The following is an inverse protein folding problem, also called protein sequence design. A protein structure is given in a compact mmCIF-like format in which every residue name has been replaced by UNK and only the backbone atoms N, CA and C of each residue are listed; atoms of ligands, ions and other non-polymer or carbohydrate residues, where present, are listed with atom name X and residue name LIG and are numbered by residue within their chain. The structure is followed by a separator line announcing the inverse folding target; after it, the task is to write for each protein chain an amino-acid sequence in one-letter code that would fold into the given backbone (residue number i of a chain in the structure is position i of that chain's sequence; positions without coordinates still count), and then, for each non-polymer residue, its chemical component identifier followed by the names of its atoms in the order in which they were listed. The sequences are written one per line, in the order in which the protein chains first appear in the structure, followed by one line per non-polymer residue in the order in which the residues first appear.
data_IF_468392377921
#
_entry.id   IF_468392377921
#
_cell.length_a   1.000
_cell.length_b   1.000
_cell.length_c   1.000
_cell.angle_alpha   90.00
_cell.angle_beta   90.00
_cell.angle_gamma   90.00
#
_symmetry.space_group_name_H-M   'P 1'
#
loop_
_entity.id
_entity.type
_entity.pdbx_description
1 polymer ?
#
# COMPACT_ATOMS: atom_id res chain seq x y z
N UNK A 1 3.29 -2.25 7.14
CA UNK A 1 4.49 -1.80 6.32
C UNK A 1 5.55 -2.98 6.34
N UNK A 2 6.32 -2.70 5.15
CA UNK A 2 7.28 -3.74 5.31
C UNK A 2 8.52 -2.94 6.05
N UNK A 3 9.14 -3.89 6.81
CA UNK A 3 10.48 -3.59 7.41
C UNK A 3 11.46 -2.80 6.35
N UNK A 4 11.57 -3.62 5.29
CA UNK A 4 12.33 -3.46 4.29
C UNK A 4 11.84 -1.63 3.54
N UNK A 5 10.70 -0.98 3.81
CA UNK A 5 10.17 0.12 3.22
C UNK A 5 10.46 1.04 4.56
N UNK A 6 10.26 0.77 5.81
CA UNK A 6 10.63 1.51 6.56
C UNK A 6 12.48 2.27 7.14
N UNK A 7 13.15 0.58 6.66
CA UNK A 7 14.42 1.05 6.94
C UNK A 7 14.65 1.50 6.08
N UNK A 8 14.03 1.55 4.90
CA UNK A 8 14.86 2.16 3.49
C UNK A 8 14.84 3.45 3.70
N UNK A 9 13.56 4.15 3.96
CA UNK A 9 13.42 5.61 4.09
C UNK A 9 14.18 6.34 5.14
N UNK A 10 14.60 5.08 6.32
CA UNK A 10 15.61 6.08 7.64
C UNK A 10 17.11 5.96 6.86
N UNK A 11 17.59 4.59 5.91
CA UNK A 11 18.57 4.68 5.67
C UNK A 11 18.65 5.91 4.88
N UNK A 12 17.86 6.11 3.92
CA UNK A 12 17.83 6.87 3.06
C UNK A 12 18.26 8.38 3.26
N UNK A 13 17.70 8.54 4.36
CA UNK A 13 17.75 10.15 5.22
C UNK A 13 19.15 9.70 5.83
N UNK A 14 19.50 8.62 6.63
CA UNK A 14 20.41 9.22 7.24
C UNK A 14 21.85 9.03 6.33
N UNK A 15 22.57 8.77 4.81
CA UNK A 15 23.24 8.96 3.66
C UNK A 15 23.14 10.19 2.90
N UNK A 16 22.02 10.80 2.95
CA UNK A 16 21.76 12.50 2.41
C UNK A 16 22.06 13.17 3.63
N UNK A 17 22.00 13.13 5.18
CA UNK A 17 22.00 14.39 6.19
C UNK A 17 23.65 13.73 6.04
N UNK A 18 24.56 12.91 6.18
CA UNK A 18 25.46 12.41 6.62
C UNK A 18 26.41 13.08 5.47
N UNK A 19 25.86 12.83 4.14
CA UNK A 19 26.49 13.31 3.12
C UNK A 19 26.78 14.99 2.92
N UNK A 20 25.63 15.38 3.19
CA UNK A 20 25.83 17.61 3.57
C UNK A 20 26.80 17.77 4.45
N UNK A 21 26.73 16.39 5.89
CA UNK A 21 27.41 17.04 6.87
C UNK A 21 29.02 16.49 6.51
N UNK A 22 29.07 15.99 5.91
CA UNK A 22 30.94 15.35 5.32
C UNK A 22 31.62 16.62 4.64
N UNK A 23 30.42 16.90 3.52
CA UNK A 23 30.56 17.82 2.60
C UNK A 23 30.91 19.59 3.28
N UNK A 24 30.02 20.04 4.35
CA UNK A 24 30.53 21.54 4.90
C UNK A 24 29.84 21.43 6.12
N UNK A 25 29.95 20.47 6.95
CA UNK A 25 29.76 20.57 8.65
C UNK A 25 28.18 21.14 8.58
N UNK A 26 27.78 21.23 9.86
CA UNK A 26 26.86 22.12 10.33
C UNK A 26 26.19 22.83 9.12
N UNK A 27 27.03 24.15 8.48
CA UNK A 27 27.01 25.04 7.80
C UNK A 27 26.72 24.59 6.34
N UNK A 28 26.94 23.06 6.26
CA UNK A 28 26.19 22.89 5.11
C UNK A 28 24.58 22.54 4.75
N UNK A 29 23.98 22.90 5.67
CA UNK A 29 22.42 22.50 5.11
C UNK A 29 21.56 23.75 5.14
N UNK A 30 22.74 24.53 5.43
CA UNK A 30 21.65 26.40 5.07
C UNK A 30 21.32 26.65 3.26
N UNK A 31 22.24 26.35 2.37
CA UNK A 31 21.46 26.29 1.63
C UNK A 31 20.34 25.39 0.61
N UNK A 32 20.20 24.23 1.83
CA UNK A 32 19.01 23.03 1.30
C UNK A 32 17.67 23.79 2.38
N UNK A 33 17.67 24.71 2.72
CA UNK A 33 16.59 25.51 3.90
C UNK A 33 16.60 26.84 2.89
N UNK A 34 15.47 26.09 1.70
CA UNK A 34 15.40 27.26 0.88
C UNK A 34 13.84 27.25 0.79
N UNK A 35 12.64 28.50 1.42
CA UNK A 35 11.60 28.53 1.22
C UNK A 35 11.48 28.47 -0.28
N UNK A 36 11.73 29.22 -0.61
CA UNK A 36 11.09 29.97 -2.33
C UNK A 36 11.25 28.67 -3.51
N UNK A 37 12.56 27.53 -3.07
CA UNK A 37 12.27 26.40 -3.53
C UNK A 37 11.78 25.34 -3.37
N UNK A 38 11.34 25.36 -2.07
CA UNK A 38 10.33 24.82 -1.36
C UNK A 38 9.03 24.41 -2.29
N UNK A 39 8.48 26.47 -1.89
CA UNK A 39 7.31 27.11 -2.92
C UNK A 39 7.32 26.34 -4.57
N UNK A 40 8.33 26.80 -5.11
CA UNK A 40 8.15 26.32 -5.96
C UNK A 40 8.15 24.64 -6.46
N UNK A 41 8.66 23.78 -5.92
CA UNK A 41 8.80 22.19 -6.04
C UNK A 41 7.17 21.66 -5.58
N UNK A 42 6.71 22.28 -4.21
CA UNK A 42 6.06 21.81 -3.91
C UNK A 42 4.47 22.55 -4.30
N UNK A 43 4.51 23.57 -4.42
CA UNK A 43 3.67 23.96 -5.00
C UNK A 43 3.42 24.04 -6.54
N UNK A 44 4.50 23.98 -6.95
CA UNK A 44 4.48 23.17 -8.70
C UNK A 44 3.96 22.02 -8.64
N UNK A 45 4.02 21.18 -8.29
CA UNK A 45 4.35 19.49 -8.34
C UNK A 45 2.51 19.67 -7.44
N UNK A 46 2.32 20.33 -6.72
CA UNK A 46 0.30 20.40 -6.53
C UNK A 46 0.13 20.38 -7.49
N UNK A 47 -0.17 21.50 -8.45
CA UNK A 47 -0.68 22.61 -9.28
C UNK A 47 -0.50 21.29 -10.17
N UNK A 48 0.73 20.79 -10.74
CA UNK A 48 0.90 19.92 -12.01
C UNK A 48 -0.03 18.53 -11.72
N UNK A 49 0.12 18.02 -10.22
CA UNK A 49 -1.29 16.97 -9.73
C UNK A 49 -3.05 17.71 -10.23
N UNK A 50 -3.13 18.49 -9.83
CA UNK A 50 -4.63 19.13 -10.20
C UNK A 50 -4.62 19.24 -11.49
N UNK A 51 -3.64 19.90 -12.52
CA UNK A 51 -3.48 19.65 -13.76
C UNK A 51 -4.36 18.25 -14.69
N UNK A 52 -3.74 17.17 -14.05
CA UNK A 52 -3.32 15.71 -14.03
C UNK A 52 -4.65 15.04 -14.26
N UNK A 53 -5.26 15.54 -13.10
CA UNK A 53 -5.81 14.16 -12.10
C UNK A 53 -7.41 15.29 -11.39
N UNK A 54 -8.44 14.43 -11.94
CA UNK A 54 -9.70 14.75 -10.91
C UNK A 54 -9.78 14.92 -9.37
N UNK A 55 -10.74 16.05 -8.84
CA UNK A 55 -10.30 16.64 -7.66
C UNK A 55 -10.56 15.26 -6.63
N UNK A 56 -11.53 14.90 -7.08
CA UNK A 56 -12.01 13.49 -6.34
C UNK A 56 -10.77 12.03 -5.95
N UNK A 57 -9.92 12.36 -6.85
CA UNK A 57 -8.88 11.01 -6.76
C UNK A 57 -8.07 11.95 -5.87
N UNK A 58 -7.86 13.13 -6.13
CA UNK A 58 -6.26 13.90 -4.83
C UNK A 58 -6.74 13.95 -3.64
N UNK A 59 -7.92 14.19 -3.68
CA UNK A 59 -9.19 13.77 -2.16
C UNK A 59 -8.92 12.35 -1.50
N UNK A 60 -8.65 11.50 -2.43
CA UNK A 60 -8.30 10.00 -1.83
C UNK A 60 -7.00 9.63 -1.03
N UNK A 61 -5.75 10.72 -1.83
CA UNK A 61 -4.94 10.57 -2.05
C UNK A 61 -3.97 10.46 -0.24
N UNK A 62 -4.66 11.16 0.53
CA UNK A 62 -4.76 10.73 2.25
C UNK A 62 -4.89 9.38 2.58
N UNK A 63 -6.03 8.38 1.90
CA UNK A 63 -6.31 7.30 2.36
C UNK A 63 -5.39 6.28 1.20
N UNK A 64 -4.86 6.67 0.22
CA UNK A 64 -4.20 5.76 -0.26
C UNK A 64 -2.34 6.27 0.49
N UNK A 65 -2.37 6.84 0.85
CA UNK A 65 -1.01 6.81 1.52
C UNK A 65 -0.81 6.13 2.67
N UNK A 66 -2.14 5.99 3.73
CA UNK A 66 -2.09 5.79 5.24
C UNK A 66 -2.23 3.98 4.81
N UNK A 67 -2.28 3.41 3.41
CA UNK A 67 -2.77 2.36 3.30
C UNK A 67 -1.21 1.82 2.82
N UNK A 68 -0.58 2.73 1.73
CA UNK A 68 0.73 2.12 2.00
C UNK A 68 1.58 1.69 2.74
N UNK A 69 1.52 2.98 4.02
CA UNK A 69 2.34 3.04 5.05
C UNK A 69 1.61 1.39 6.34
N UNK A 70 0.07 1.45 6.21
CA UNK A 70 -0.58 0.75 7.13
C UNK A 70 -0.31 -1.01 6.75
N UNK A 71 -0.16 -1.54 5.37
CA UNK A 71 -0.79 -2.34 4.49
C UNK A 71 0.09 -3.07 4.69
N UNK A 72 -0.21 -4.55 5.71
CA UNK A 72 0.59 -5.50 5.64
C UNK A 72 0.33 -6.74 4.46
N UNK A 73 0.91 -7.37 4.05
CA UNK A 73 0.32 -8.34 2.65
C UNK A 73 -0.08 -9.61 3.47
N UNK A 74 -1.15 -10.02 2.86
CA UNK A 74 -1.46 -10.97 2.67
C UNK A 74 -0.60 -12.04 3.25
N UNK A 75 -0.90 -12.80 4.13
CA UNK A 75 0.16 -14.41 4.25
C UNK A 75 -0.78 -15.34 3.13
N UNK A 76 0.56 -15.62 2.10
CA UNK A 76 0.49 -16.15 1.24
C UNK A 76 0.18 -17.82 1.91
N UNK A 77 1.26 -18.08 2.62
CA UNK A 77 0.67 -19.50 3.12
C UNK A 77 -0.33 -19.70 3.54
N UNK A 78 -0.92 -18.85 4.32
CA UNK A 78 -2.40 -19.03 4.72
C UNK A 78 -3.21 -18.86 3.75
N UNK A 79 -3.16 -18.02 2.63
CA UNK A 79 -4.47 -17.79 1.50
C UNK A 79 -4.06 -19.57 1.14
N UNK A 80 -3.17 -20.02 0.60
CA UNK A 80 -2.87 -21.36 0.06
C UNK A 80 -3.71 -22.50 0.59
N UNK A 81 -3.82 -22.55 1.61
CA UNK A 81 -4.00 -23.42 3.41
C UNK A 81 -5.58 -23.38 2.65
N UNK A 82 -5.75 -21.97 2.60
CA UNK A 82 -7.81 -21.86 2.40
C UNK A 82 -8.05 -22.11 1.15
N UNK A 83 -7.60 -22.11 -0.08
CA UNK A 83 -7.83 -22.46 -1.09
C UNK A 83 -7.68 -24.06 -1.32
N UNK A 84 -7.03 -24.40 -0.82
CA UNK A 84 -6.56 -26.38 -0.58
C UNK A 84 -7.98 -26.44 -0.06
N UNK A 85 -8.19 -25.80 1.67
CA UNK A 85 -9.34 -26.35 2.46
C UNK A 85 -10.81 -26.18 1.60
N UNK A 86 -11.13 -25.26 0.78
CA UNK A 86 -12.25 -24.94 0.00
C UNK A 86 -12.36 -26.01 -1.02
N UNK A 87 -11.26 -25.90 -2.00
CA UNK A 87 -10.99 -27.09 -3.31
C UNK A 87 -11.95 -28.04 -2.56
N UNK A 88 -11.50 -29.19 -1.22
CA UNK A 88 -11.56 -30.76 -0.93
C UNK A 88 -12.90 -30.39 -0.47
N UNK A 89 -13.64 -28.82 0.07
CA UNK A 89 -15.11 -29.29 0.65
C UNK A 89 -15.69 -29.31 -0.31
N UNK A 90 -15.85 -28.59 -1.67
CA UNK A 90 -15.94 -28.35 -3.01
C UNK A 90 -15.87 -30.07 -3.35
N UNK A 91 -15.29 -30.41 -3.66
CA UNK A 91 -15.55 -31.57 -4.31
C UNK A 91 -16.10 -32.85 -3.63
N UNK A 92 -16.01 -32.71 -2.13
CA UNK A 92 -16.68 -33.64 -1.38
C UNK A 92 -18.10 -33.75 -1.05
N UNK A 93 -18.24 -32.18 -1.24
CA UNK A 93 -19.69 -32.04 -0.23
C UNK A 93 -20.69 -30.58 -1.42
N UNK A 94 -19.90 -30.48 -2.54
CA UNK A 94 -20.70 -29.64 -3.63
C UNK A 94 -20.03 -28.29 -3.12
N UNK A 95 -20.74 -27.12 -4.51
CA UNK A 95 -20.30 -25.67 -3.91
C UNK A 95 -21.37 -25.16 -2.88
N UNK A 96 -22.57 -25.80 -3.03
CA UNK A 96 -23.57 -24.91 -1.85
C UNK A 96 -22.92 -25.57 -0.17
N UNK A 97 -22.04 -25.95 0.03
CA UNK A 97 -21.45 -26.34 1.14
C UNK A 97 -20.58 -25.14 1.34
N UNK A 98 -20.06 -24.59 0.15
CA UNK A 98 -18.88 -23.15 0.49
C UNK A 98 -19.72 -22.18 1.18
N UNK A 99 -20.85 -22.31 0.79
CA UNK A 99 -21.34 -20.60 1.41
C UNK A 99 -21.75 -20.70 2.52
N UNK A 100 -21.57 -21.47 3.85
CA UNK A 100 -21.61 -21.43 4.86
C UNK A 100 -20.19 -20.74 5.55
N UNK A 101 -18.84 -21.36 4.44
CA UNK A 101 -17.53 -20.35 5.05
C UNK A 101 -17.33 -19.17 4.23
N UNK A 102 -18.29 -18.93 3.36
CA UNK A 102 -17.89 -17.36 3.01
C UNK A 102 -17.33 -16.35 3.63
N UNK A 103 -18.62 -16.84 4.74
CA UNK A 103 -18.80 -15.57 5.72
C UNK A 103 -17.72 -15.20 6.22
N UNK A 104 -16.62 -16.37 6.46
CA UNK A 104 -15.58 -16.49 7.53
C UNK A 104 -14.62 -16.02 6.66
N UNK A 105 -14.37 -15.89 5.53
CA UNK A 105 -13.77 -15.33 4.59
C UNK A 105 -12.99 -14.11 5.03
N UNK A 106 -11.66 -13.82 5.60
CA UNK A 106 -11.26 -12.61 5.83
C UNK A 106 -11.02 -11.42 4.31
N UNK A 107 -10.55 -12.27 3.47
CA UNK A 107 -10.35 -11.44 2.22
C UNK A 107 -11.51 -11.02 1.11
N UNK A 108 -11.73 -9.77 1.26
CA UNK A 108 -12.89 -9.43 0.31
C UNK A 108 -12.71 -10.07 -1.01
N UNK A 109 -11.43 -9.61 -1.25
CA UNK A 109 -11.84 -10.36 -3.09
C UNK A 109 -11.63 -12.04 -3.25
N UNK A 110 -10.94 -12.98 -2.44
CA UNK A 110 -11.19 -14.18 -2.29
C UNK A 110 -13.16 -14.15 -1.95
N UNK A 111 -13.53 -14.02 -0.70
CA UNK A 111 -14.87 -14.12 -0.19
C UNK A 111 -16.09 -13.52 -1.73
N UNK A 112 -15.40 -12.89 -2.42
CA UNK A 112 -16.74 -12.72 -3.79
C UNK A 112 -16.01 -13.64 -4.66
N UNK A 113 -14.90 -13.65 -5.59
CA UNK A 113 -14.71 -15.30 -6.18
C UNK A 113 -15.12 -16.28 -5.90
N UNK A 114 -15.50 -17.07 -4.47
CA UNK A 114 -15.79 -17.66 -4.32
C UNK A 114 -17.77 -17.51 -3.85
N UNK A 115 -17.91 -16.50 -4.17
CA UNK A 115 -19.48 -16.29 -3.89
C UNK A 115 -20.20 -16.40 -5.71
N UNK A 116 -19.20 -15.91 -6.48
CA UNK A 116 -19.21 -16.05 -8.23
C UNK A 116 -19.25 -17.15 -8.16
N UNK A 117 -18.65 -18.49 -8.06
CA UNK A 117 -18.34 -19.82 -7.96
C UNK A 117 -19.94 -20.50 -7.87
N UNK A 118 -20.40 -19.98 -6.46
CA UNK A 118 -21.35 -20.84 -6.08
C UNK A 118 -23.01 -20.55 -7.08
N UNK A 119 -22.71 -19.22 -7.38
CA UNK A 119 -23.42 -18.34 -8.07
C UNK A 119 -23.70 -19.28 -9.40
N UNK A 120 -22.67 -19.27 -9.47
CA UNK A 120 -22.64 -20.02 -11.10
C UNK A 120 -22.17 -19.31 -12.25
N UNK A 121 -22.04 -18.17 -12.19
CA UNK A 121 -21.69 -17.58 -13.23
C UNK A 121 -19.89 -17.81 -13.59
#
# INVERSE_FOLDING_TARGET
MDIATFSGIIVFFGFVLGAIYMGGGVNGFKPFINLEAFLIVIGGTFCAILVNYPLSAIIKLGHVLKQVLTSKGDDTSRLVSTFVSLSQKAKKEGFLALEADVKAIDNDFLKRGVQLVIDGA
#
